data_IF_627763685204
#
_entry.id   IF_627763685204
#
_cell.length_a   1.000
_cell.length_b   1.000
_cell.length_c   1.000
_cell.angle_alpha   90.00
_cell.angle_beta   90.00
_cell.angle_gamma   90.00
#
_symmetry.space_group_name_H-M   'P 1'
#
loop_
_entity.id
_entity.type
_entity.pdbx_description
1 polymer ?
#
# COMPACT_ATOMS: atom_id res chain seq x y z
N UNK A 1 -8.82 -49.97 -24.17
CA UNK A 1 -8.99 -49.48 -23.78
C UNK A 1 -8.42 -48.48 -23.33
N UNK A 2 -8.32 -48.41 -23.67
CA UNK A 2 -7.81 -47.80 -23.07
C UNK A 2 -7.80 -46.95 -22.34
N UNK A 3 -7.55 -47.05 -22.65
CA UNK A 3 -7.60 -45.84 -21.95
C UNK A 3 -7.20 -45.44 -21.50
N UNK A 4 -7.37 -45.40 -21.33
CA UNK A 4 -7.14 -44.53 -20.56
C UNK A 4 -6.57 -43.95 -20.42
N UNK A 5 -6.89 -43.85 -20.63
CA UNK A 5 -6.27 -42.93 -20.44
C UNK A 5 -6.23 -41.86 -20.10
N UNK A 6 -6.27 -42.20 -19.39
CA UNK A 6 -6.01 -41.68 -18.93
C UNK A 6 -5.89 -40.42 -18.51
N UNK A 7 -6.07 -40.75 -18.99
CA UNK A 7 -5.83 -39.96 -18.34
C UNK A 7 -5.19 -39.35 -17.48
N UNK A 8 -5.33 -39.26 -17.99
CA UNK A 8 -5.61 -38.18 -17.10
C UNK A 8 -5.45 -37.88 -17.12
N UNK A 9 -5.00 -37.76 -17.21
CA UNK A 9 -5.11 -37.05 -16.54
C UNK A 9 -4.79 -36.46 -16.53
N UNK A 10 -4.36 -36.15 -16.23
CA UNK A 10 -4.61 -35.85 -15.42
C UNK A 10 -3.99 -35.01 -15.57
N UNK A 11 -3.94 -34.98 -15.72
CA UNK A 11 -4.32 -33.83 -15.49
C UNK A 11 -4.09 -33.47 -14.61
N UNK A 12 -3.76 -33.92 -15.36
CA UNK A 12 -4.10 -32.74 -14.29
C UNK A 12 -3.64 -32.38 -14.39
N UNK A 13 -3.61 -32.35 -14.78
CA UNK A 13 -4.00 -31.17 -13.70
C UNK A 13 -3.28 -31.22 -13.67
N UNK A 14 -3.32 -30.51 -13.61
CA UNK A 14 -2.90 -30.02 -13.20
C UNK A 14 -3.24 -29.19 -13.40
N UNK A 15 -3.11 -28.95 -13.71
CA UNK A 15 -3.60 -28.34 -13.26
C UNK A 15 -3.00 -27.84 -12.46
N UNK A 16 -3.19 -27.49 -12.33
CA UNK A 16 -3.12 -26.68 -11.90
C UNK A 16 -2.85 -26.53 -11.71
N UNK A 17 -1.95 -25.86 -12.31
CA UNK A 17 -2.11 -25.40 -11.29
C UNK A 17 -1.76 -24.49 -11.33
N UNK A 18 -1.50 -24.28 -11.23
CA UNK A 18 -1.81 -23.20 -11.20
C UNK A 18 -1.23 -22.37 -11.36
N UNK A 19 -1.76 -22.49 -11.39
CA UNK A 19 -1.36 -21.55 -10.76
C UNK A 19 -1.30 -21.07 -10.03
N UNK A 20 -1.13 -20.88 -10.12
CA UNK A 20 -1.44 -20.11 -9.17
C UNK A 20 -0.55 -19.43 -9.55
N UNK A 21 -0.56 -19.16 -9.59
CA UNK A 21 0.02 -18.82 -9.34
C UNK A 21 0.24 -17.52 -9.10
N UNK A 22 -0.02 -17.82 -9.42
CA UNK A 22 -0.36 -16.71 -9.44
C UNK A 22 -0.30 -16.02 -8.54
N UNK A 23 0.67 -15.93 -8.32
CA UNK A 23 0.24 -15.35 -7.07
C UNK A 23 0.58 -14.33 -7.45
N UNK A 24 1.31 -14.11 -8.54
CA UNK A 24 1.78 -12.90 -8.82
C UNK A 24 0.72 -11.78 -8.51
N UNK A 25 -0.34 -12.33 -8.17
CA UNK A 25 -1.48 -11.53 -7.54
C UNK A 25 -0.81 -10.29 -6.60
N UNK A 26 -0.04 -11.18 -5.88
CA UNK A 26 0.14 -10.51 -4.13
C UNK A 26 1.26 -9.79 -4.34
N UNK A 27 1.71 -9.46 -5.71
CA UNK A 27 2.60 -8.25 -5.77
C UNK A 27 2.18 -6.82 -5.48
N UNK A 28 0.58 -6.48 -5.39
CA UNK A 28 0.66 -5.10 -5.18
C UNK A 28 -0.91 -5.71 -4.57
N UNK A 29 -1.00 -5.88 -2.92
CA UNK A 29 -2.37 -6.54 -2.47
C UNK A 29 -3.12 -5.02 -2.12
N UNK A 30 -1.93 -3.76 -1.77
CA UNK A 30 -2.93 -2.76 -1.71
C UNK A 30 -2.99 -1.77 -2.55
N UNK A 31 -3.31 -1.68 -3.39
CA UNK A 31 -3.54 -1.48 -4.42
C UNK A 31 -5.00 -0.72 -4.73
N UNK A 32 -5.47 0.40 -5.08
CA UNK A 32 -6.82 1.23 -4.38
C UNK A 32 -6.81 2.46 -4.06
N UNK A 33 -7.93 3.00 -3.61
CA UNK A 33 -7.96 4.54 -3.18
C UNK A 33 -8.12 4.07 -1.71
N UNK A 34 -7.61 5.10 -1.05
CA UNK A 34 -7.76 5.26 0.48
C UNK A 34 -7.99 6.43 1.02
N UNK A 35 -8.93 6.84 2.29
CA UNK A 35 -9.24 7.60 2.64
C UNK A 35 -8.08 7.76 4.35
N UNK A 36 -7.49 8.79 4.25
CA UNK A 36 -6.49 9.05 4.99
C UNK A 36 -7.05 10.06 6.13
N UNK A 37 -6.23 10.14 7.48
CA UNK A 37 -6.44 11.47 8.08
C UNK A 37 -5.15 11.38 8.96
N UNK A 38 -4.74 12.86 8.83
CA UNK A 38 -3.28 13.44 9.21
C UNK A 38 -3.35 14.05 10.17
N UNK A 39 -2.64 13.46 11.60
CA UNK A 39 -2.40 14.28 12.74
C UNK A 39 -1.26 14.70 13.72
N UNK A 40 -1.13 15.77 13.47
CA UNK A 40 0.08 16.80 13.92
C UNK A 40 0.27 16.06 15.68
N UNK A 41 1.26 16.13 16.27
CA UNK A 41 1.29 15.45 17.69
C UNK A 41 2.50 16.45 18.74
N UNK A 42 2.69 17.79 17.33
CA UNK A 42 3.53 18.45 18.58
C UNK A 42 3.08 19.77 18.47
N UNK A 43 3.60 21.04 19.44
CA UNK A 43 3.16 21.60 19.35
C UNK A 43 3.76 22.85 18.07
N UNK A 44 4.29 22.52 17.29
CA UNK A 44 4.48 23.42 15.83
C UNK A 44 3.47 22.35 15.03
N UNK A 45 2.75 21.87 15.39
CA UNK A 45 2.42 20.82 13.78
C UNK A 45 0.81 20.73 14.24
N UNK A 46 -0.21 21.80 14.10
CA UNK A 46 -1.35 22.24 14.01
C UNK A 46 -1.91 21.52 12.82
N UNK A 47 -2.13 20.14 12.81
CA UNK A 47 -2.48 19.39 11.09
C UNK A 47 -3.26 18.69 11.70
N UNK A 48 -4.34 18.54 11.10
CA UNK A 48 -5.74 17.97 11.17
C UNK A 48 -6.72 17.64 9.98
N UNK A 49 -6.23 16.65 9.30
CA UNK A 49 -6.59 16.80 7.39
C UNK A 49 -7.07 15.27 7.64
N UNK A 50 -7.86 15.53 6.80
CA UNK A 50 -9.12 14.83 6.40
C UNK A 50 -8.61 14.28 4.49
N UNK A 51 -8.03 13.30 3.70
CA UNK A 51 -7.67 13.65 2.30
C UNK A 51 -7.48 11.80 2.03
N UNK A 52 -7.16 11.69 0.88
CA UNK A 52 -7.11 10.78 0.13
C UNK A 52 -5.82 10.29 -0.70
N UNK A 53 -5.48 9.15 -1.00
CA UNK A 53 -4.17 8.88 -1.82
C UNK A 53 -4.94 7.15 -2.83
N UNK A 54 -4.18 7.47 -3.33
CA UNK A 54 -4.39 6.23 -4.72
C UNK A 54 -2.81 5.46 -4.46
N UNK A 55 -2.72 4.52 -4.44
CA UNK A 55 -1.69 2.86 -4.58
C UNK A 55 -2.46 2.27 -5.49
N UNK A 56 -0.84 2.10 -6.98
CA UNK A 56 -0.91 1.79 -7.73
C UNK A 56 0.30 1.27 -8.40
N UNK A 57 0.22 -0.25 -8.48
CA UNK A 57 1.58 -0.99 -8.68
C UNK A 57 2.16 -0.66 -7.89
N UNK A 58 1.92 -0.61 -6.34
CA UNK A 58 2.90 -0.84 -5.18
C UNK A 58 3.36 0.97 -4.90
N UNK A 59 3.05 1.89 -5.77
CA UNK A 59 3.18 3.18 -5.73
C UNK A 59 1.94 3.92 -4.95
N UNK A 60 2.61 5.00 -4.18
CA UNK A 60 1.90 5.52 -3.25
C UNK A 60 1.58 6.84 -3.84
N UNK A 61 0.11 7.78 -4.42
CA UNK A 61 0.61 8.87 -5.07
C UNK A 61 -0.55 10.01 -4.09
N UNK A 62 -0.22 11.11 -4.38
CA UNK A 62 -0.92 12.34 -3.46
C UNK A 62 -0.42 13.28 -3.98
N UNK A 63 -1.17 14.42 -4.20
CA UNK A 63 -0.64 16.33 -4.85
C UNK A 63 0.27 16.48 -4.06
N UNK A 64 1.41 16.33 -3.81
CA UNK A 64 2.56 16.87 -2.95
C UNK A 64 3.37 15.30 -2.19
N UNK A 65 2.60 14.40 -2.62
CA UNK A 65 3.15 13.14 -1.84
C UNK A 65 3.29 12.37 -2.39
N UNK A 66 4.46 11.17 -2.47
CA UNK A 66 4.49 10.21 -3.26
C UNK A 66 5.53 8.98 -2.46
N UNK A 67 5.44 7.73 -2.66
CA UNK A 67 6.00 6.57 -1.94
C UNK A 67 5.91 5.26 -2.48
N UNK A 68 6.60 4.24 -1.58
CA UNK A 68 6.37 3.16 -2.11
C UNK A 68 5.78 1.93 -0.86
N UNK A 69 4.75 0.95 -1.82
CA UNK A 69 4.18 0.50 -0.51
C UNK A 69 4.87 -1.34 -0.87
N UNK A 70 5.56 -1.65 -0.22
CA UNK A 70 6.19 -3.27 -0.54
C UNK A 70 4.73 -4.34 0.06
N UNK A 71 4.82 -5.16 -0.95
CA UNK A 71 3.92 -6.68 -0.74
C UNK A 71 3.86 -6.84 0.52
N UNK A 72 4.97 -6.83 1.65
CA UNK A 72 4.43 -7.27 2.91
C UNK A 72 4.00 -6.09 3.77
N UNK A 73 3.36 -5.09 3.40
CA UNK A 73 2.86 -3.81 3.98
C UNK A 73 3.46 -2.94 4.29
N UNK A 74 5.11 -2.81 3.96
CA UNK A 74 5.97 -1.54 4.71
C UNK A 74 5.89 -0.64 3.42
N UNK A 75 5.65 0.68 4.20
CA UNK A 75 5.60 1.74 3.29
C UNK A 75 6.48 3.08 3.53
N UNK A 76 7.35 3.95 2.43
CA UNK A 76 7.61 4.91 3.61
C UNK A 76 7.61 5.91 1.74
N UNK A 77 8.07 7.11 2.22
CA UNK A 77 7.65 7.85 1.22
C UNK A 77 8.10 9.56 1.56
N UNK A 78 7.94 10.99 0.50
CA UNK A 78 7.98 11.99 0.92
C UNK A 78 6.64 12.43 0.43
N UNK A 79 6.89 14.03 0.85
CA UNK A 79 6.10 14.54 0.56
C UNK A 79 6.51 16.20 0.68
N UNK A 80 6.49 17.02 -0.09
CA UNK A 80 7.02 18.70 -0.52
C UNK A 80 5.88 19.86 -0.71
N UNK A 81 5.92 20.73 -0.03
CA UNK A 81 4.85 22.04 -0.58
C UNK A 81 5.11 22.99 0.30
N UNK A 82 5.55 23.98 -0.68
CA UNK A 82 5.50 25.58 0.16
C UNK A 82 7.11 25.70 0.78
N UNK A 83 7.95 24.78 0.30
CA UNK A 83 9.26 24.70 0.74
C UNK A 83 9.36 23.91 2.10
N UNK A 84 8.08 23.17 2.32
CA UNK A 84 8.72 22.16 3.40
C UNK A 84 8.44 20.42 3.03
N UNK A 85 9.44 20.08 3.54
CA UNK A 85 9.48 18.59 3.06
C UNK A 85 9.33 18.29 4.22
N UNK A 86 8.92 16.40 3.96
CA UNK A 86 8.61 15.65 4.92
C UNK A 86 8.92 14.41 4.36
N UNK A 87 9.01 13.89 5.61
CA UNK A 87 9.38 12.24 5.06
C UNK A 87 8.38 11.45 5.94
N UNK A 88 7.75 10.33 5.43
CA UNK A 88 7.00 9.25 6.21
C UNK A 88 7.13 7.82 5.99
N UNK A 89 6.71 7.46 6.91
CA UNK A 89 6.64 5.75 6.86
C UNK A 89 5.54 4.98 7.72
N UNK A 90 5.09 4.17 7.09
CA UNK A 90 3.65 3.31 7.48
C UNK A 90 3.59 1.83 7.11
N UNK A 91 2.71 1.14 7.54
CA UNK A 91 2.65 -0.32 7.47
C UNK A 91 1.22 -0.44 7.13
N UNK A 92 0.90 -1.23 5.57
CA UNK A 92 -0.38 -1.96 5.37
C UNK A 92 -0.38 -2.92 6.01
N UNK A 93 -1.96 -3.42 5.91
CA UNK A 93 -2.79 -4.52 6.73
C UNK A 93 -3.70 -4.58 6.38
N UNK A 94 -4.14 -5.50 5.35
CA UNK A 94 -6.26 -6.09 4.75
C UNK A 94 -6.29 -4.31 4.22
N UNK A 95 -7.16 -3.61 4.83
CA UNK A 95 -8.11 -2.73 4.29
C UNK A 95 -7.46 -1.56 5.25
N UNK A 96 -6.54 -1.54 6.09
CA UNK A 96 -5.97 -0.16 6.68
C UNK A 96 -4.66 -0.39 6.52
N UNK A 97 -4.35 1.01 7.13
CA UNK A 97 -2.32 1.48 6.84
C UNK A 97 -2.40 2.41 8.10
N UNK A 98 -0.90 2.66 8.72
CA UNK A 98 -1.32 3.26 9.47
C UNK A 98 0.45 3.86 9.66
N UNK A 99 0.91 5.18 9.72
CA UNK A 99 2.06 5.38 9.92
C UNK A 99 2.71 6.84 10.86
N UNK A 100 3.67 7.36 10.55
CA UNK A 100 4.10 8.53 11.45
C UNK A 100 4.62 9.30 10.08
N UNK A 101 4.87 10.51 10.24
CA UNK A 101 5.83 11.44 9.60
C UNK A 101 6.11 12.05 10.15
N UNK A 102 7.70 13.24 9.82
CA UNK A 102 8.12 14.28 10.34
C UNK A 102 8.66 14.95 8.84
N UNK A 103 8.48 16.16 9.45
CA UNK A 103 8.53 17.43 8.65
C UNK A 103 10.10 18.38 8.67
N UNK A 104 10.27 18.97 8.05
CA UNK A 104 11.54 19.87 7.80
C UNK A 104 10.89 21.42 8.82
N UNK A 105 10.03 21.57 9.50
CA UNK A 105 9.84 22.65 9.97
C UNK A 105 9.67 22.12 11.44
N UNK A 106 10.12 20.82 11.77
CA UNK A 106 9.92 20.56 13.29
C UNK A 106 8.35 19.66 13.41
N UNK A 107 7.49 19.55 12.58
CA UNK A 107 6.13 19.22 12.97
C UNK A 107 6.51 17.64 12.52
N UNK A 108 5.68 17.04 13.81
CA UNK A 108 5.78 15.06 13.70
C UNK A 108 4.45 14.86 13.98
N UNK A 109 3.99 13.62 13.60
CA UNK A 109 2.53 13.44 13.77
C UNK A 109 2.41 12.27 13.11
N UNK A 110 1.45 11.74 13.03
CA UNK A 110 0.70 10.19 12.73
C UNK A 110 -0.44 10.40 11.50
N UNK A 111 -0.21 9.58 10.57
CA UNK A 111 -1.40 9.40 9.74
C UNK A 111 -2.22 8.06 9.87
N UNK A 112 -3.11 7.82 9.43
CA UNK A 112 -4.36 6.33 9.30
C UNK A 112 -4.74 6.65 8.28
N UNK A 113 -5.26 5.17 7.36
CA UNK A 113 -6.40 5.37 6.37
C UNK A 113 -7.10 3.89 6.48
N UNK A 114 -7.85 4.39 5.19
CA UNK A 114 -8.65 2.72 5.36
C UNK A 114 -8.99 2.67 3.66
N UNK A 115 -8.90 1.20 3.31
CA UNK A 115 -9.17 1.17 1.41
C UNK A 115 -10.77 1.45 1.48
N UNK A 116 -11.21 2.74 0.69
CA UNK A 116 -12.37 2.71 0.24
C UNK A 116 -12.78 1.74 -0.72
#
# INVERSE_FOLDING_TARGET
MKAFVVTVGLVLGVSALSPVALFAAGAHPYDGNWAEVIVGENKVCDVNVTTSFTVSNGHLSQPNSSGEVSANGSARGTADANGVTATWTGHFAGNKASGRFKRSDGCVGRWSAVRQ
#
